data_IF_172748862848
#
_entry.id   IF_172748862848
#
_cell.length_a   1.000
_cell.length_b   1.000
_cell.length_c   1.000
_cell.angle_alpha   90.00
_cell.angle_beta   90.00
_cell.angle_gamma   90.00
#
_symmetry.space_group_name_H-M   'P 1'
#
loop_
_entity.id
_entity.type
_entity.pdbx_description
1 polymer ?
#
# COMPACT_ATOMS: atom_id res chain seq x y z
N UNK A 1 73.94 -1.80 1.84
CA UNK A 1 73.14 -1.30 0.66
C UNK A 1 72.64 -2.27 0.61
N UNK A 2 71.04 -2.08 0.31
CA UNK A 2 69.85 -1.34 -0.06
C UNK A 2 68.77 -1.86 0.85
N UNK A 3 67.79 -1.33 1.29
CA UNK A 3 66.47 -0.54 1.00
C UNK A 3 65.98 -1.27 -0.41
N UNK A 4 64.92 -1.98 -0.51
CA UNK A 4 63.56 -1.14 -0.16
C UNK A 4 62.37 -2.48 0.22
N UNK A 5 62.38 -2.20 1.20
CA UNK A 5 60.96 -1.73 1.71
C UNK A 5 59.95 -1.94 1.27
N UNK A 6 58.53 -2.63 1.72
CA UNK A 6 57.14 -1.93 1.57
C UNK A 6 56.46 -2.08 0.17
N UNK A 7 56.34 -3.51 0.50
CA UNK A 7 54.57 -4.00 -0.45
C UNK A 7 53.92 -5.01 -0.18
N UNK A 8 54.27 -5.29 1.17
CA UNK A 8 53.21 -6.41 1.65
C UNK A 8 51.95 -5.96 3.01
N UNK A 9 51.95 -4.90 2.61
CA UNK A 9 51.03 -3.73 3.67
C UNK A 9 49.67 -3.41 3.02
N UNK A 10 48.84 -4.45 2.19
CA UNK A 10 47.69 -4.45 1.72
C UNK A 10 47.08 -5.48 2.03
N UNK A 11 46.89 -6.60 2.76
CA UNK A 11 45.55 -6.96 3.57
C UNK A 11 44.92 -5.57 4.21
N UNK A 12 44.31 -5.30 3.85
CA UNK A 12 43.26 -4.21 3.78
C UNK A 12 42.17 -4.95 3.85
N UNK A 13 41.64 -5.12 4.64
CA UNK A 13 40.31 -5.18 5.13
C UNK A 13 39.57 -4.65 4.03
N UNK A 14 38.92 -5.77 3.11
CA UNK A 14 37.63 -5.73 2.50
C UNK A 14 36.66 -6.39 3.46
N UNK A 15 36.14 -5.83 4.41
CA UNK A 15 35.30 -6.14 5.19
C UNK A 15 34.36 -6.85 4.11
N UNK A 16 33.95 -8.11 3.92
CA UNK A 16 32.65 -8.61 3.26
C UNK A 16 31.81 -7.77 3.02
N UNK A 17 31.77 -7.11 1.67
CA UNK A 17 30.64 -6.12 1.64
C UNK A 17 29.50 -7.19 1.54
N UNK A 18 28.82 -6.79 2.36
CA UNK A 18 27.77 -7.82 2.52
C UNK A 18 26.72 -7.67 1.55
N UNK A 19 26.44 -8.42 1.15
CA UNK A 19 25.74 -8.73 -0.16
C UNK A 19 23.97 -8.99 0.30
N UNK A 20 24.03 -7.51 1.35
CA UNK A 20 22.48 -7.60 0.73
C UNK A 20 21.79 -7.18 -0.06
N UNK A 21 21.92 -7.87 -0.76
CA UNK A 21 20.97 -8.12 -1.88
C UNK A 21 19.38 -8.68 -1.77
N UNK A 22 19.59 -8.35 -0.65
CA UNK A 22 17.20 -8.10 -0.12
C UNK A 22 16.83 -7.40 -0.28
N UNK A 23 16.73 -6.80 -1.83
CA UNK A 23 15.81 -5.91 -2.85
C UNK A 23 14.17 -6.12 -1.57
N UNK A 24 14.17 -6.57 -0.18
CA UNK A 24 13.07 -6.50 0.48
C UNK A 24 12.47 -4.94 0.16
N UNK A 25 11.78 -4.58 -0.41
CA UNK A 25 11.12 -3.37 -0.64
C UNK A 25 10.42 -3.27 0.78
N UNK A 26 10.68 -2.62 1.18
CA UNK A 26 10.09 -1.96 2.54
C UNK A 26 8.84 -1.56 2.16
N UNK A 27 7.61 -2.40 2.45
CA UNK A 27 6.54 -1.56 2.16
C UNK A 27 6.74 -0.01 3.25
N UNK A 28 5.93 1.06 2.49
CA UNK A 28 5.86 2.46 3.24
C UNK A 28 5.30 2.20 4.08
N UNK A 29 5.73 3.10 5.21
CA UNK A 29 4.85 3.50 6.82
C UNK A 29 4.43 4.48 7.25
N UNK A 30 3.28 5.02 6.87
CA UNK A 30 3.02 6.08 7.26
C UNK A 30 1.64 6.24 8.98
N UNK A 31 2.76 7.48 9.74
CA UNK A 31 2.49 7.31 11.07
C UNK A 31 2.33 8.37 11.39
N UNK A 32 2.47 10.00 10.47
CA UNK A 32 2.20 11.00 10.90
C UNK A 32 0.74 11.55 10.04
N UNK A 33 -0.12 12.31 11.21
CA UNK A 33 -0.93 12.89 10.48
C UNK A 33 -0.62 13.97 9.07
N UNK A 34 -1.37 13.97 8.51
CA UNK A 34 -0.98 15.10 6.91
C UNK A 34 0.41 14.34 5.94
N UNK A 35 0.58 13.27 6.31
CA UNK A 35 1.52 12.54 5.68
C UNK A 35 1.08 12.53 4.02
N UNK A 36 1.73 12.37 3.17
CA UNK A 36 1.54 12.14 1.34
C UNK A 36 1.87 10.89 1.25
N UNK A 37 0.50 9.89 1.06
CA UNK A 37 0.79 8.65 0.45
C UNK A 37 0.93 8.39 -0.88
N UNK A 38 2.60 8.38 -1.80
CA UNK A 38 2.61 7.88 -2.78
C UNK A 38 3.54 6.61 -3.64
N UNK A 39 3.31 5.83 -2.36
CA UNK A 39 3.34 4.62 -2.73
C UNK A 39 2.44 3.31 -1.92
N UNK A 40 2.42 2.15 -2.10
CA UNK A 40 1.52 0.96 -1.36
C UNK A 40 2.32 0.89 0.16
N UNK A 41 1.54 0.62 0.93
CA UNK A 41 2.41 0.91 2.45
C UNK A 41 1.37 0.51 3.62
N UNK A 42 1.05 1.18 5.06
CA UNK A 42 0.73 0.35 5.94
C UNK A 42 0.43 2.13 6.79
N UNK A 43 -0.18 2.23 6.72
CA UNK A 43 -0.52 3.52 7.80
C UNK A 43 -1.29 2.50 9.50
N UNK A 44 -0.55 3.38 10.04
CA UNK A 44 -0.50 2.51 11.63
C UNK A 44 -0.17 3.90 12.52
N UNK A 45 -0.94 5.11 12.32
CA UNK A 45 -1.67 6.14 13.24
C UNK A 45 -3.08 6.52 12.85
N UNK A 46 -3.48 7.30 13.85
CA UNK A 46 -4.66 8.23 13.62
C UNK A 46 -4.36 9.30 12.83
N UNK A 47 -5.09 9.58 11.97
CA UNK A 47 -4.86 11.20 11.05
C UNK A 47 -5.88 10.63 9.65
N UNK A 48 -5.51 11.90 8.68
CA UNK A 48 -5.83 12.13 7.92
C UNK A 48 -4.85 12.10 6.75
N UNK A 49 -4.74 11.49 5.75
CA UNK A 49 -3.49 11.20 4.79
C UNK A 49 -4.36 11.13 3.18
N UNK A 50 -2.99 11.65 2.74
CA UNK A 50 -3.72 12.52 1.24
C UNK A 50 -2.36 11.79 -0.13
N UNK A 51 -3.23 11.22 -1.02
CA UNK A 51 -2.67 10.93 -2.25
C UNK A 51 -1.95 12.04 -2.93
N UNK A 52 -0.59 11.99 -3.38
CA UNK A 52 -0.08 12.85 -4.12
C UNK A 52 0.41 12.64 -5.43
N UNK A 53 0.10 11.74 -5.74
CA UNK A 53 0.32 11.01 -7.43
C UNK A 53 -0.53 9.86 -7.74
N UNK A 54 -0.78 9.43 -8.58
CA UNK A 54 -1.52 8.07 -8.95
C UNK A 54 -0.24 6.66 -8.51
N UNK A 55 -0.44 5.86 -7.94
CA UNK A 55 -0.24 4.85 -7.11
C UNK A 55 -0.55 3.61 -8.22
N UNK A 56 0.43 2.89 -8.69
CA UNK A 56 0.35 1.47 -9.88
C UNK A 56 0.66 0.37 -9.26
N UNK A 57 -0.15 -0.83 -8.35
CA UNK A 57 0.29 -1.55 -7.97
C UNK A 57 0.70 -2.45 -8.79
N UNK A 58 1.43 -2.98 -9.88
CA UNK A 58 2.00 -4.24 -11.05
C UNK A 58 2.61 -5.58 -10.01
N UNK A 59 2.24 -5.71 -8.83
CA UNK A 59 3.07 -6.70 -7.80
C UNK A 59 1.93 -7.70 -8.20
N UNK A 60 1.62 -8.89 -8.24
CA UNK A 60 0.58 -10.17 -7.42
C UNK A 60 1.35 -10.37 -6.44
N UNK A 61 2.43 -10.16 -5.83
CA UNK A 61 2.83 -10.79 -4.93
C UNK A 61 2.60 -9.84 -3.30
N UNK A 62 1.66 -8.60 -3.49
CA UNK A 62 1.41 -7.89 -2.13
C UNK A 62 -0.44 -8.25 -2.37
N UNK A 63 -0.47 -9.01 -1.24
CA UNK A 63 -2.12 -9.25 -1.26
C UNK A 63 -2.88 -7.33 -0.81
N UNK A 64 -2.01 -6.90 -0.45
CA UNK A 64 -3.25 -5.75 -0.42
C UNK A 64 -2.35 -4.28 -0.34
N UNK A 65 -2.49 -3.50 -1.21
CA UNK A 65 -1.56 -2.28 -1.76
C UNK A 65 -1.59 -1.24 -0.52
N UNK A 66 -2.69 -0.90 0.13
CA UNK A 66 -2.85 -0.42 1.63
C UNK A 66 -3.11 -0.75 2.37
N UNK A 67 -2.89 -1.22 3.57
CA UNK A 67 -3.20 -1.43 4.84
C UNK A 67 -3.23 -0.07 6.24
N UNK A 68 -4.62 -0.51 6.27
CA UNK A 68 -4.89 0.21 7.82
C UNK A 68 -4.82 -0.45 8.87
N UNK A 69 -4.03 0.02 9.72
CA UNK A 69 -3.49 -0.16 11.14
C UNK A 69 -3.99 0.39 12.32
N UNK A 70 -4.99 1.20 12.35
CA UNK A 70 -5.28 1.84 12.94
C UNK A 70 -6.76 2.62 12.92
N UNK A 71 -7.22 3.28 13.65
CA UNK A 71 -8.77 4.06 14.04
C UNK A 71 -8.46 5.49 13.73
N UNK A 72 -9.84 5.88 13.44
CA UNK A 72 -9.83 7.18 13.04
C UNK A 72 -8.83 7.90 12.41
N UNK A 73 -8.93 7.12 10.99
CA UNK A 73 -8.18 7.41 9.36
C UNK A 73 -8.58 7.57 8.79
N UNK A 74 -8.51 8.97 8.08
CA UNK A 74 -9.26 9.58 6.46
C UNK A 74 -8.22 9.21 5.73
N UNK A 75 -8.52 8.62 4.87
CA UNK A 75 -7.75 8.67 3.10
C UNK A 75 -8.37 9.60 2.55
N UNK A 76 -7.85 10.63 1.72
CA UNK A 76 -8.14 11.67 0.83
C UNK A 76 -7.61 11.32 -0.43
N UNK A 77 -8.11 10.95 -1.30
CA UNK A 77 -7.60 10.42 -2.83
C UNK A 77 -7.58 12.06 -3.24
N UNK A 78 -7.72 12.75 -3.27
CA UNK A 78 -7.63 14.78 -3.90
C UNK A 78 -7.43 14.43 -5.38
N UNK A 79 -8.70 13.36 -6.18
CA UNK A 79 -8.93 12.87 -7.29
C UNK A 79 -7.84 12.37 -8.28
N UNK A 80 -6.56 11.36 -7.37
CA UNK A 80 -5.73 10.48 -7.59
C UNK A 80 -6.38 9.51 -7.91
N UNK A 81 -5.49 8.67 -8.53
CA UNK A 81 -6.00 7.05 -8.84
C UNK A 81 -5.08 6.23 -7.73
N UNK A 82 -5.69 4.57 -7.75
CA UNK A 82 -4.80 3.79 -7.05
C UNK A 82 -5.48 2.37 -8.12
N UNK A 83 -4.60 2.01 -8.50
CA UNK A 83 -4.53 0.74 -9.72
C UNK A 83 -3.88 -0.05 -9.49
N UNK A 84 -4.47 -1.16 -9.74
CA UNK A 84 -4.04 -2.55 -9.48
C UNK A 84 -3.81 -3.53 -10.63
N UNK A 85 -3.41 -4.55 -10.72
CA UNK A 85 -2.91 -5.33 -11.27
C UNK A 85 -3.63 -5.74 -12.20
N UNK A 86 -4.79 -5.55 -12.13
CA UNK A 86 -6.21 -6.13 -13.19
C UNK A 86 -6.43 -4.50 -14.18
N UNK A 87 -5.76 -3.47 -13.86
CA UNK A 87 -6.36 -2.24 -14.48
C UNK A 87 -5.72 -2.42 -15.92
N UNK A 88 -4.79 -2.71 -16.07
CA UNK A 88 -3.79 -3.28 -17.89
C UNK A 88 -4.34 -4.50 -18.23
N UNK A 89 -5.10 -5.42 -17.49
CA UNK A 89 -4.78 -6.81 -18.15
C UNK A 89 -6.42 -7.17 -18.66
N UNK A 90 -6.37 -7.35 -19.43
CA UNK A 90 -7.99 -8.21 -20.44
C UNK A 90 -8.22 -9.22 -19.66
N UNK A 91 -7.22 -9.61 -18.91
CA UNK A 91 -7.59 -11.39 -18.27
C UNK A 91 -8.93 -11.04 -16.81
N UNK A 92 -10.41 -10.87 -17.26
CA UNK A 92 -11.36 -11.37 -16.89
C UNK A 92 -11.29 -12.09 -15.87
N UNK A 93 -12.10 -11.61 -14.49
CA UNK A 93 -11.82 -11.97 -13.17
C UNK A 93 -11.46 -13.51 -13.35
N UNK A 94 -9.78 -13.65 -13.21
CA UNK A 94 -9.41 -14.73 -12.87
C UNK A 94 -9.71 -15.38 -11.32
N UNK A 95 -10.73 -16.20 -10.78
CA UNK A 95 -10.79 -16.68 -9.79
C UNK A 95 -9.74 -17.50 -9.25
N UNK A 96 -8.37 -17.76 -9.82
CA UNK A 96 -7.39 -18.67 -9.41
C UNK A 96 -6.53 -17.49 -8.91
N UNK A 97 -6.29 -15.85 -9.13
CA UNK A 97 -5.07 -14.97 -8.55
C UNK A 97 -5.66 -14.71 -6.82
N UNK A 98 -4.47 -14.66 -6.38
CA UNK A 98 -4.39 -14.16 -5.07
C UNK A 98 -5.19 -12.79 -5.02
N UNK A 99 -5.96 -12.87 -3.96
CA UNK A 99 -7.12 -11.83 -3.68
C UNK A 99 -6.03 -10.59 -3.31
N UNK A 100 -6.23 -9.60 -4.69
CA UNK A 100 -5.71 -8.45 -4.47
C UNK A 100 -6.23 -7.69 -4.03
N UNK A 101 -5.99 -6.88 -2.66
CA UNK A 101 -7.00 -5.69 -2.22
C UNK A 101 -6.39 -3.93 -2.81
N UNK A 102 -6.92 -3.62 -2.94
CA UNK A 102 -6.23 -2.03 -3.01
C UNK A 102 -6.19 -1.52 -1.83
N UNK A 103 -6.98 -1.05 -0.83
CA UNK A 103 -7.02 -0.95 0.33
C UNK A 103 -7.80 -1.97 1.36
N UNK A 104 -7.01 -2.08 2.57
CA UNK A 104 -7.41 -3.18 3.66
C UNK A 104 -7.41 -2.98 5.16
N UNK A 105 -8.54 -2.85 5.63
CA UNK A 105 -8.32 -2.41 7.30
C UNK A 105 -9.51 -3.58 7.90
N UNK A 106 -8.58 -4.21 9.19
CA UNK A 106 -8.88 -5.21 10.13
C UNK A 106 -9.59 -4.72 11.29
N UNK A 107 -10.65 -4.75 12.53
CA UNK A 107 -10.56 -4.94 13.23
C UNK A 107 -10.35 -3.39 14.04
N UNK A 108 -10.73 -2.56 13.35
CA UNK A 108 -10.31 -0.85 13.30
C UNK A 108 -11.89 -0.22 13.23
N UNK A 109 -11.74 0.94 13.65
CA UNK A 109 -13.36 2.06 13.75
C UNK A 109 -12.88 3.29 13.34
N UNK A 110 -14.20 3.95 12.08
CA UNK A 110 -13.65 5.38 12.25
C UNK A 110 -13.13 5.49 11.13
N UNK A 111 -13.13 4.23 9.63
CA UNK A 111 -12.54 4.62 8.79
C UNK A 111 -12.85 5.63 7.46
N UNK A 112 -12.53 6.66 7.12
CA UNK A 112 -13.11 7.54 5.80
C UNK A 112 -12.06 7.54 4.81
N UNK A 113 -12.73 7.15 3.51
CA UNK A 113 -11.90 6.67 2.11
C UNK A 113 -12.70 7.62 1.27
N UNK A 114 -12.39 8.69 0.79
CA UNK A 114 -12.60 9.38 -0.55
C UNK A 114 -12.26 9.99 -1.25
N UNK A 115 -12.35 10.81 -2.45
CA UNK A 115 -12.08 11.28 -3.77
C UNK A 115 -11.09 10.67 -4.57
N UNK A 116 -11.08 8.98 -4.39
CA UNK A 116 -10.14 8.38 -4.88
C UNK A 116 -10.87 7.66 -5.87
N UNK A 117 -9.94 7.55 -7.31
CA UNK A 117 -10.14 6.45 -7.75
C UNK A 117 -9.59 4.94 -7.75
N UNK A 118 -10.08 3.69 -7.72
CA UNK A 118 -9.36 2.65 -7.37
C UNK A 118 -9.73 1.55 -8.59
N UNK A 119 -9.14 1.36 -9.38
CA UNK A 119 -9.08 0.51 -10.23
C UNK A 119 -8.20 -0.80 -10.61
N UNK A 120 -8.62 -2.42 -10.87
CA UNK A 120 -7.78 -3.50 -11.29
C UNK A 120 -7.74 -3.71 -9.91
N UNK A 121 -8.79 -4.09 -9.24
CA UNK A 121 -8.41 -4.96 -7.74
C UNK A 121 -9.58 -6.23 -7.81
N UNK A 122 -9.23 -7.34 -6.92
CA UNK A 122 -10.52 -7.90 -7.44
C UNK A 122 -11.12 -7.49 -5.59
N UNK A 123 -10.42 -6.88 -4.54
CA UNK A 123 -11.08 -5.83 -4.04
C UNK A 123 -10.72 -4.18 -3.85
N UNK A 124 -11.88 -3.51 -4.42
CA UNK A 124 -11.21 -1.96 -4.07
C UNK A 124 -10.42 -1.67 -2.63
N UNK A 125 -11.79 -1.72 -2.09
CA UNK A 125 -11.74 -1.44 -0.59
C UNK A 125 -12.09 -2.74 0.17
N UNK A 126 -11.40 -3.39 1.34
CA UNK A 126 -12.20 -4.34 1.61
C UNK A 126 -11.58 -4.27 3.20
N UNK A 127 -12.44 -4.59 4.17
CA UNK A 127 -12.97 -4.57 5.52
C UNK A 127 -13.34 -5.40 5.90
N UNK A 128 -12.72 -5.85 7.25
CA UNK A 128 -12.81 -7.27 7.76
C UNK A 128 -13.38 -6.80 9.14
N UNK A 129 -14.84 -7.21 9.80
CA UNK A 129 -14.58 -6.70 11.71
C UNK A 129 -14.21 -5.09 11.74
N UNK A 130 -14.61 -4.76 10.87
CA UNK A 130 -14.10 -2.83 11.10
C UNK A 130 -15.97 -2.21 11.08
N UNK A 131 -16.07 -1.20 12.00
CA UNK A 131 -17.03 -0.45 12.07
C UNK A 131 -17.20 1.12 11.75
N UNK A 132 -17.92 1.15 12.03
CA UNK A 132 -18.57 3.18 11.27
C UNK A 132 -17.49 3.54 10.16
N UNK A 133 -17.55 3.09 9.06
CA UNK A 133 -16.94 3.40 8.01
C UNK A 133 -17.44 4.53 6.77
N UNK A 134 -17.06 5.32 6.78
CA UNK A 134 -17.28 6.08 4.95
C UNK A 134 -16.89 6.14 3.99
N UNK A 135 -17.18 5.96 2.90
CA UNK A 135 -17.29 5.97 1.22
C UNK A 135 -17.86 6.93 0.84
N UNK A 136 -16.69 7.82 0.12
CA UNK A 136 -17.12 8.95 -0.04
C UNK A 136 -16.13 9.55 -1.61
N UNK A 137 -17.40 10.16 -2.71
CA UNK A 137 -16.71 10.70 -4.27
C UNK A 137 -15.90 9.67 -4.46
N UNK A 138 -15.64 8.13 -4.47
CA UNK A 138 -14.72 7.38 -4.70
C UNK A 138 -15.04 6.77 -6.00
N UNK A 139 -14.67 6.53 -7.18
CA UNK A 139 -15.03 5.79 -8.26
C UNK A 139 -14.39 4.19 -8.29
N UNK A 140 -15.21 3.22 -8.36
CA UNK A 140 -14.70 2.24 -8.77
C UNK A 140 -14.61 2.08 -10.11
N UNK A 141 -13.32 0.76 -10.72
CA UNK A 141 -13.93 0.51 -12.04
C UNK A 141 -12.56 -0.92 -11.85
N UNK A 142 -13.32 -1.64 -12.42
CA UNK A 142 -12.73 -3.26 -12.45
C UNK A 142 -12.27 -3.60 -11.16
N UNK A 143 -13.10 -3.48 -10.55
CA UNK A 143 -13.10 -3.60 -8.86
C UNK A 143 -14.34 -3.37 -7.64
N UNK A 144 -14.18 -4.21 -6.99
CA UNK A 144 -15.74 -4.24 -5.63
C UNK A 144 -15.47 -3.22 -4.78
N UNK A 145 -16.09 -2.20 -3.71
CA UNK A 145 -15.86 -2.33 -2.41
C UNK A 145 -16.56 -3.86 -1.91
N UNK A 146 -15.89 -4.23 -0.98
CA UNK A 146 -16.28 -5.55 -0.12
C UNK A 146 -16.03 -5.19 1.41
N UNK A 147 -17.26 -4.97 1.96
CA UNK A 147 -17.17 -5.49 3.43
C UNK A 147 -17.93 -6.78 3.97
N UNK A 148 -17.55 -7.46 4.51
CA UNK A 148 -17.64 -9.03 5.11
C UNK A 148 -18.14 -8.57 6.35
N UNK A 149 -19.27 -8.42 6.10
CA UNK A 149 -20.61 -8.25 7.33
C UNK A 149 -19.77 -7.99 8.42
N UNK A 150 -20.42 -6.48 9.17
CA UNK A 150 -20.96 -5.71 9.91
C UNK A 150 -21.46 -4.58 10.25
N UNK A 151 -22.22 -4.07 10.59
CA UNK A 151 -22.78 -2.82 10.45
C UNK A 151 -22.30 -1.62 10.17
N UNK A 152 -22.90 -0.59 9.34
CA UNK A 152 -22.69 0.79 9.11
C UNK A 152 -21.42 1.56 8.13
N UNK A 153 -21.39 0.14 6.73
CA UNK A 153 -20.46 1.57 5.76
C UNK A 153 -22.01 2.65 4.80
N UNK A 154 -21.69 3.62 4.84
CA UNK A 154 -22.62 4.85 3.83
C UNK A 154 -21.74 4.70 2.46
N UNK A 155 -22.06 4.50 1.53
CA UNK A 155 -21.43 5.02 0.29
C UNK A 155 -22.22 6.27 -0.36
N UNK A 156 -21.71 7.10 -0.34
CA UNK A 156 -22.01 8.72 -0.19
C UNK A 156 -21.34 8.99 -1.74
N UNK A 157 -22.67 9.31 -2.86
CA UNK A 157 -22.01 9.21 -4.26
C UNK A 157 -21.80 10.87 -4.38
#
# INVERSE_FOLDING_TARGET
MKKERLFALFLIAIPMMILFNSSGVLAATYSTPGENIYECGTITAPGTYYFNQTIVNQTLATFNCLTISSDNVTIDGRGYELQGYLSNNSFGYVQYLPKVQGIYGASFENIAIKNLTIDGFHFGIRFSTTSNTTIQNDIFRNAAPQGATMGGYTIIP
#
